data_IF_262798921506
#
_entry.id   IF_262798921506
#
_cell.length_a   1.000
_cell.length_b   1.000
_cell.length_c   1.000
_cell.angle_alpha   90.00
_cell.angle_beta   90.00
_cell.angle_gamma   90.00
#
_symmetry.space_group_name_H-M   'P 1'
#
loop_
_entity.id
_entity.type
_entity.pdbx_description
1 polymer ?
#
# COMPACT_ATOMS: atom_id res chain seq x y z
N UNK A 1 -14.48 -1.76 -9.67
CA UNK A 1 -13.44 -2.36 -9.17
C UNK A 1 -14.01 -2.48 -7.43
N UNK A 2 -14.36 -3.66 -6.89
CA UNK A 2 -15.26 -3.65 -5.94
C UNK A 2 -14.10 -3.48 -4.46
N UNK A 3 -14.42 -2.97 -4.20
CA UNK A 3 -13.84 -2.69 -2.64
C UNK A 3 -13.78 -3.42 -1.74
N UNK A 4 -13.98 -4.65 -1.29
CA UNK A 4 -14.00 -5.44 -0.31
C UNK A 4 -13.65 -5.00 1.10
N UNK A 5 -14.49 -4.41 2.04
CA UNK A 5 -14.82 -4.14 3.15
C UNK A 5 -13.85 -5.14 4.49
N UNK A 6 -14.21 -6.40 3.65
CA UNK A 6 -14.05 -7.49 4.49
C UNK A 6 -12.48 -7.32 4.84
N UNK A 7 -12.12 -8.17 5.87
CA UNK A 7 -10.47 -8.37 6.69
C UNK A 7 -10.37 -9.60 5.75
N UNK A 8 -9.38 -9.59 5.06
CA UNK A 8 -9.23 -10.91 4.25
C UNK A 8 -8.71 -12.17 5.95
N UNK A 9 -8.33 -11.31 6.50
CA UNK A 9 -7.42 -12.32 7.34
C UNK A 9 -8.64 -13.05 8.63
N UNK A 10 -9.51 -12.29 9.56
CA UNK A 10 -10.51 -12.65 10.08
C UNK A 10 -11.80 -12.64 9.95
N UNK A 11 -12.06 -11.86 8.34
CA UNK A 11 -13.51 -11.86 7.72
C UNK A 11 -14.29 -10.47 8.65
N UNK A 12 -13.95 -9.63 9.59
CA UNK A 12 -14.79 -8.43 10.30
C UNK A 12 -14.41 -7.12 9.27
N UNK A 13 -15.18 -6.49 9.51
CA UNK A 13 -15.21 -5.57 8.50
C UNK A 13 -13.91 -4.47 9.14
N UNK A 14 -13.73 -3.83 7.91
CA UNK A 14 -12.45 -2.93 8.54
C UNK A 14 -12.99 -1.80 8.31
N UNK A 15 -12.48 -1.09 9.23
CA UNK A 15 -12.19 0.54 9.39
C UNK A 15 -11.67 1.21 9.23
N UNK A 16 -12.25 2.40 8.74
CA UNK A 16 -11.57 3.37 7.76
C UNK A 16 -10.64 4.18 9.02
N UNK A 17 -9.16 4.69 9.00
CA UNK A 17 -8.30 5.25 9.69
C UNK A 17 -7.57 6.39 9.30
N UNK A 18 -7.55 6.47 8.08
CA UNK A 18 -6.83 7.65 7.50
C UNK A 18 -7.39 7.74 6.15
N UNK A 19 -7.71 9.29 5.23
CA UNK A 19 -8.22 9.34 4.23
C UNK A 19 -7.26 10.01 2.88
N UNK A 20 -7.26 10.09 1.98
CA UNK A 20 -6.61 10.89 1.23
C UNK A 20 -5.21 11.30 1.09
N UNK A 21 -4.64 10.38 1.64
CA UNK A 21 -3.15 10.41 1.62
C UNK A 21 -2.31 10.04 0.41
N UNK A 22 -1.11 10.63 0.47
CA UNK A 22 -0.27 10.23 -0.58
C UNK A 22 1.00 10.30 -0.49
N UNK A 23 1.80 9.99 -1.81
CA UNK A 23 3.41 9.47 -1.29
C UNK A 23 3.98 10.90 -1.46
N UNK A 24 4.32 11.58 -0.40
CA UNK A 24 5.42 12.65 -0.45
C UNK A 24 6.71 12.49 -1.08
N UNK A 25 7.43 10.75 -0.46
CA UNK A 25 8.59 10.82 -0.43
C UNK A 25 9.17 10.32 -1.75
N UNK A 26 8.58 9.55 -2.57
CA UNK A 26 8.78 8.80 -3.76
C UNK A 26 7.66 9.54 -4.69
N UNK A 27 6.70 10.10 -4.07
CA UNK A 27 6.08 10.23 -5.19
C UNK A 27 5.44 9.83 -6.39
N UNK A 28 4.88 8.82 -5.52
CA UNK A 28 3.82 8.03 -6.39
C UNK A 28 2.46 8.54 -6.76
N UNK A 29 1.92 8.58 -7.83
CA UNK A 29 0.82 9.67 -7.72
C UNK A 29 -0.39 8.96 -7.61
N UNK A 30 -1.46 9.56 -7.10
CA UNK A 30 -2.88 8.92 -6.59
C UNK A 30 -2.96 9.19 -5.03
N UNK A 31 -4.33 9.17 -4.74
CA UNK A 31 -4.74 9.18 -3.21
C UNK A 31 -5.20 7.57 -2.87
N UNK A 32 -4.49 7.68 -1.21
CA UNK A 32 -5.08 6.34 -0.78
C UNK A 32 -5.39 6.62 0.16
N UNK A 33 -6.73 5.95 0.39
CA UNK A 33 -7.07 5.27 2.14
C UNK A 33 -6.58 4.32 2.66
N UNK A 34 -6.22 4.31 4.65
CA UNK A 34 -6.00 3.60 4.97
C UNK A 34 -7.19 2.62 5.69
N UNK A 35 -7.43 1.74 5.72
CA UNK A 35 -8.16 0.88 6.40
C UNK A 35 -7.69 -0.33 7.07
N UNK A 36 -8.14 -0.22 8.86
CA UNK A 36 -7.83 -1.23 9.98
C UNK A 36 -8.69 -2.36 10.43
N UNK A 37 -8.51 -3.82 10.72
CA UNK A 37 -9.26 -4.07 11.62
C UNK A 37 -9.49 -4.20 12.74
N UNK A 38 -10.54 -3.84 13.54
CA UNK A 38 -10.55 -3.84 14.88
C UNK A 38 -10.56 -4.84 15.78
N UNK A 39 -10.36 -6.06 14.92
CA UNK A 39 -10.16 -7.30 15.80
C UNK A 39 -9.05 -8.41 15.36
N UNK A 40 -8.41 -7.94 14.65
CA UNK A 40 -6.69 -8.78 13.64
C UNK A 40 -5.90 -7.70 13.80
N UNK A 41 -5.83 -6.48 14.12
CA UNK A 41 -5.33 -5.52 13.40
C UNK A 41 -4.83 -5.14 11.83
N UNK A 42 -4.97 -6.56 11.00
CA UNK A 42 -4.71 -5.99 9.51
C UNK A 42 -5.36 -4.66 8.73
N UNK A 43 -3.90 -4.34 8.22
CA UNK A 43 -4.23 -2.74 7.46
C UNK A 43 -3.96 -3.09 6.22
N UNK A 44 -4.41 -2.38 5.64
CA UNK A 44 -4.31 -2.28 3.74
C UNK A 44 -4.62 -0.73 3.42
N UNK A 45 -4.29 -0.46 2.29
CA UNK A 45 -4.42 0.83 1.33
C UNK A 45 -5.34 0.30 0.65
N UNK A 46 -6.71 1.70 0.47
CA UNK A 46 -7.39 1.55 -0.88
C UNK A 46 -7.10 2.50 -1.77
N UNK A 47 -7.29 2.55 -2.76
CA UNK A 47 -7.57 1.26 -3.74
C UNK A 47 -5.16 0.85 -3.36
N UNK A 48 -5.83 -0.93 -3.40
CA UNK A 48 -5.04 -1.38 -3.32
C UNK A 48 -4.10 -1.51 -4.58
N UNK A 49 -2.38 -1.56 -4.39
CA UNK A 49 -1.69 -1.99 -5.41
C UNK A 49 -1.93 -3.38 -6.11
N UNK A 50 -1.98 -3.22 -7.38
CA UNK A 50 -2.61 -4.39 -8.34
C UNK A 50 -1.24 -5.71 -8.30
N UNK A 51 -1.39 -6.37 -7.88
CA UNK A 51 -0.95 -7.79 -7.65
C UNK A 51 0.41 -7.98 -9.03
N UNK A 52 -0.41 -7.78 -10.10
CA UNK A 52 0.18 -8.05 -11.21
C UNK A 52 1.56 -7.02 -11.48
N UNK A 53 0.78 -5.44 -11.48
CA UNK A 53 2.02 -4.69 -11.41
C UNK A 53 2.95 -4.01 -10.45
N UNK A 54 2.72 -4.74 -9.55
CA UNK A 54 3.33 -4.53 -8.09
C UNK A 54 4.83 -4.02 -8.03
N UNK A 55 5.81 -5.03 -8.48
CA UNK A 55 7.08 -4.95 -9.47
C UNK A 55 7.44 -3.75 -10.18
N UNK A 56 7.09 -3.83 -10.76
CA UNK A 56 7.15 -2.52 -12.09
C UNK A 56 6.74 -1.16 -10.96
N UNK A 57 5.77 -1.05 -10.33
CA UNK A 57 5.09 0.24 -9.70
C UNK A 57 6.52 0.70 -8.54
N UNK A 58 6.96 -0.70 -8.09
CA UNK A 58 7.83 -0.47 -7.08
C UNK A 58 9.21 -0.36 -7.19
N UNK A 59 9.88 -0.78 -8.66
CA UNK A 59 10.66 -0.55 -9.02
C UNK A 59 10.91 1.07 -9.94
N UNK A 60 9.74 1.58 -10.11
CA UNK A 60 9.43 3.53 -10.98
C UNK A 60 9.31 3.96 -9.53
N UNK A 61 8.93 3.53 -8.45
CA UNK A 61 8.73 4.92 -7.34
C UNK A 61 9.38 4.71 -5.77
N UNK A 62 10.33 3.47 -6.44
CA UNK A 62 11.31 2.90 -5.05
C UNK A 62 12.38 2.20 -5.33
N UNK A 63 13.14 3.49 -5.66
CA UNK A 63 14.52 3.37 -6.68
C UNK A 63 15.15 2.84 -5.27
N UNK A 64 15.47 1.05 -5.85
CA UNK A 64 16.73 0.57 -4.47
C UNK A 64 17.95 1.83 -4.91
N UNK A 65 18.36 2.02 -4.07
CA UNK A 65 19.26 3.18 -3.32
C UNK A 65 20.52 2.24 -4.39
N UNK A 66 20.77 3.51 -5.15
CA UNK A 66 22.71 2.75 -5.61
C UNK A 66 23.43 2.70 -4.70
N UNK A 67 23.34 1.52 -3.88
CA UNK A 67 24.61 1.61 -3.45
C UNK A 67 25.71 1.31 -4.49
N UNK A 68 26.64 2.14 -4.35
CA UNK A 68 27.99 2.01 -5.69
C UNK A 68 28.25 0.51 -4.97
N UNK A 69 28.43 -0.54 -6.23
CA UNK A 69 28.93 -2.10 -6.15
C UNK A 69 30.24 -1.72 -5.55
N UNK A 70 31.32 -0.54 -5.28
CA UNK A 70 32.59 -0.15 -5.19
C UNK A 70 33.10 0.05 -3.51
N UNK A 71 31.61 -0.27 -2.47
CA UNK A 71 32.51 -0.36 -1.72
C UNK A 71 31.75 -1.98 -0.83
N UNK A 72 31.68 -2.51 -1.25
CA UNK A 72 31.36 -4.84 -0.46
C UNK A 72 32.90 -5.02 -0.83
#
# INVERSE_FOLDING_TARGET
MIISRACPTCRSSLKLTQKDLFDDRYGSPGKHSVFSCPKCGFGKTIPGLNRQNIGKFYARYYPLSNENPKEM
#
